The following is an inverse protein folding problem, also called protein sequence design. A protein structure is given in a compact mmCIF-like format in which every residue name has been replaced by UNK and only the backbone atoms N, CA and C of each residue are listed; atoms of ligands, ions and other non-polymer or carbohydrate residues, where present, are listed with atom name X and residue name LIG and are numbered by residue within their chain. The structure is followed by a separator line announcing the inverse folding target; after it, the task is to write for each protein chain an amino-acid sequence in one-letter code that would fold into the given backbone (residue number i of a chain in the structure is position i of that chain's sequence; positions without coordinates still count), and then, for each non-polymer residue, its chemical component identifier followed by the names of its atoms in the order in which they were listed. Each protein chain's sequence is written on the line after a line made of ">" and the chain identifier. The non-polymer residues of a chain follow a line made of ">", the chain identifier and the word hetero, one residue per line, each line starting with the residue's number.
data_IF_814085657761
#
_entry.id   IF_814085657761
#
_cell.length_a   1.000
_cell.length_b   1.000
_cell.length_c   1.000
_cell.angle_alpha   90.00
_cell.angle_beta   90.00
_cell.angle_gamma   90.00
#
_symmetry.space_group_name_H-M   'P 1'
#
loop_
_entity.id
_entity.type
_entity.pdbx_description
1 polymer ?
#
# COMPACT_ATOMS: atom_id res chain seq x y z
N UNK A 1 6.47 -8.13 3.96
CA UNK A 1 6.67 -8.30 5.55
C UNK A 1 5.10 -8.44 5.64
N UNK A 2 4.79 -8.97 6.56
CA UNK A 2 3.10 -9.02 6.94
C UNK A 2 2.97 -8.41 8.07
N UNK A 3 1.67 -6.87 8.06
CA UNK A 3 1.89 -6.48 8.94
C UNK A 3 -0.21 -6.82 9.57
N UNK A 4 -0.13 -6.81 10.68
CA UNK A 4 -1.56 -7.28 11.36
C UNK A 4 -2.39 -6.02 11.99
N UNK A 5 -3.50 -5.49 11.93
CA UNK A 5 -4.08 -4.14 12.29
C UNK A 5 -5.30 -4.71 12.01
N UNK A 6 -5.90 -4.28 13.22
CA UNK A 6 -7.85 -4.54 13.67
C UNK A 6 -8.27 -6.20 13.32
N UNK A 7 -7.64 -6.94 13.36
CA UNK A 7 -7.59 -8.50 12.90
C UNK A 7 -7.76 -8.96 11.56
N UNK A 8 -6.84 -7.77 10.76
CA UNK A 8 -6.28 -8.09 9.09
C UNK A 8 -4.98 -8.40 9.10
N UNK A 9 -5.02 -8.87 7.92
CA UNK A 9 -3.50 -9.26 7.63
C UNK A 9 -3.06 -8.54 6.09
N UNK A 10 -2.18 -7.76 6.25
CA UNK A 10 -1.80 -7.22 4.94
C UNK A 10 -0.36 -7.39 4.51
N UNK A 11 0.10 -7.11 3.44
CA UNK A 11 1.57 -6.82 3.17
C UNK A 11 1.86 -5.63 2.35
N UNK A 12 2.38 -4.47 2.85
CA UNK A 12 2.99 -3.61 1.80
C UNK A 12 3.21 -3.54 0.90
N UNK A 13 3.66 -3.99 -0.47
CA UNK A 13 4.65 -4.43 -1.55
C UNK A 13 5.13 -3.01 -2.37
N UNK A 14 6.46 -2.64 -2.84
CA UNK A 14 6.91 -1.87 -3.36
C UNK A 14 7.34 -2.20 -4.70
N UNK A 15 7.50 -1.77 -5.99
CA UNK A 15 7.97 -2.18 -6.92
C UNK A 15 8.24 -1.17 -7.57
N UNK A 16 9.82 -1.02 -8.00
CA UNK A 16 10.36 -0.35 -8.67
C UNK A 16 10.09 0.19 -9.91
N UNK A 17 9.78 1.29 -10.64
CA UNK A 17 9.49 1.65 -11.63
C UNK A 17 9.89 2.88 -12.11
N UNK A 18 11.38 3.00 -13.46
CA UNK A 18 12.22 3.71 -13.87
C UNK A 18 12.90 4.31 -12.30
N UNK A 19 12.90 5.65 -11.94
CA UNK A 19 13.37 6.22 -11.46
C UNK A 19 12.34 6.66 -10.02
N UNK A 20 11.75 5.58 -10.07
CA UNK A 20 10.78 5.90 -8.82
C UNK A 20 9.87 4.13 -8.16
N UNK A 21 9.31 4.54 -7.19
CA UNK A 21 9.06 3.71 -6.28
C UNK A 21 7.45 3.98 -6.42
N UNK A 22 6.95 2.34 -6.74
CA UNK A 22 4.79 2.35 -6.33
C UNK A 22 5.17 1.64 -5.51
N UNK A 23 4.43 2.33 -4.31
CA UNK A 23 3.75 1.81 -3.79
C UNK A 23 2.38 0.76 -3.74
N UNK A 24 2.06 0.00 -3.38
CA UNK A 24 0.78 -1.14 -2.97
C UNK A 24 0.93 -1.59 -2.24
N UNK A 25 -0.40 -2.16 -2.11
CA UNK A 25 -0.82 -3.46 -0.93
C UNK A 25 -1.64 -4.67 -1.19
N UNK A 26 -0.96 -5.74 -0.69
CA UNK A 26 -1.76 -6.95 -0.68
C UNK A 26 -3.22 -7.27 0.61
N UNK A 27 -4.19 -7.41 0.58
CA UNK A 27 -4.89 -7.98 1.96
C UNK A 27 -4.79 -9.32 2.04
N UNK A 28 -4.49 -9.60 3.07
CA UNK A 28 -4.37 -11.10 2.97
C UNK A 28 -5.86 -11.63 3.66
N UNK A 29 -6.41 -12.87 2.75
CA UNK A 29 -7.63 -13.65 3.05
C UNK A 29 -7.49 -14.60 4.00
N UNK A 30 -8.47 -14.89 5.09
CA UNK A 30 -8.41 -16.15 5.30
C UNK A 30 -8.18 -17.64 4.75
N UNK A 31 -8.55 -17.00 3.71
CA UNK A 31 -8.54 -18.71 2.72
C UNK A 31 -7.19 -18.58 1.96
N UNK A 32 -5.73 -17.51 2.17
CA UNK A 32 -4.85 -17.69 1.96
C UNK A 32 -4.58 -16.84 -0.19
N UNK A 33 -5.93 -16.34 -0.05
CA UNK A 33 -5.93 -15.50 -1.44
C UNK A 33 -5.27 -14.26 -0.81
N UNK A 34 -4.62 -13.39 -1.24
CA UNK A 34 -4.07 -12.02 -1.61
C UNK A 34 -5.14 -10.78 -2.55
N UNK A 35 -6.05 -9.82 -1.78
CA UNK A 35 -6.47 -8.97 -2.99
C UNK A 35 -6.04 -7.56 -2.68
N UNK A 36 -5.22 -6.93 -4.12
CA UNK A 36 -4.35 -6.17 -4.22
C UNK A 36 -5.13 -4.55 -4.04
N UNK A 37 -5.07 -3.98 -3.40
CA UNK A 37 -5.72 -2.85 -3.57
C UNK A 37 -4.77 -1.89 -4.87
N UNK A 38 -4.27 -2.58 -5.55
CA UNK A 38 -3.51 -1.40 -6.54
C UNK A 38 -2.55 -0.67 -6.86
N UNK A 39 -2.13 0.13 -7.80
CA UNK A 39 -1.08 1.37 -7.20
C UNK A 39 -1.70 2.32 -6.43
N UNK A 40 -0.71 2.85 -5.46
CA UNK A 40 -1.59 3.40 -4.30
C UNK A 40 -0.80 5.09 -4.35
N UNK A 41 0.77 4.85 -5.25
CA UNK A 41 1.19 6.33 -5.19
C UNK A 41 2.64 6.50 -5.44
N UNK A 42 3.36 6.86 -6.20
CA UNK A 42 5.11 7.18 -6.61
C UNK A 42 5.79 8.02 -6.02
N UNK A 43 6.82 7.16 -5.44
CA UNK A 43 7.55 7.89 -4.69
C UNK A 43 9.14 7.81 -5.16
N UNK A 44 10.11 9.19 -4.28
CA UNK A 44 11.46 8.97 -4.63
C UNK A 44 12.42 7.82 -4.32
N UNK A 45 11.81 7.31 -3.35
CA UNK A 45 12.36 6.68 -2.55
C UNK A 45 11.91 5.50 -1.82
N UNK A 46 12.22 4.12 -1.90
CA UNK A 46 11.51 2.93 -1.20
C UNK A 46 10.18 2.89 -0.08
N UNK A 47 11.43 3.50 0.76
CA UNK A 47 10.88 3.51 2.81
C UNK A 47 9.62 4.73 2.72
N UNK A 48 9.67 5.66 1.53
CA UNK A 48 8.68 6.63 1.66
C UNK A 48 7.42 5.71 0.50
N UNK A 49 7.41 5.06 -0.14
CA UNK A 49 6.37 4.11 -0.52
C UNK A 49 5.74 2.82 0.28
N UNK A 50 6.82 2.25 1.24
CA UNK A 50 6.62 1.49 2.06
C UNK A 50 5.45 1.78 3.09
N UNK A 51 5.93 3.17 4.12
CA UNK A 51 5.56 3.89 5.26
C UNK A 51 3.97 4.14 4.74
N UNK A 52 3.43 4.84 3.20
CA UNK A 52 2.72 4.95 2.43
C UNK A 52 1.54 4.01 2.14
N UNK A 53 2.23 2.66 1.84
CA UNK A 53 1.59 1.50 1.84
C UNK A 53 0.75 1.42 3.01
N UNK A 54 1.86 1.14 3.84
CA UNK A 54 0.95 1.12 5.38
C UNK A 54 -0.37 2.20 5.60
N UNK A 55 0.21 2.92 5.47
CA UNK A 55 -0.82 3.98 6.17
C UNK A 55 -2.45 3.53 5.38
N UNK A 56 -2.31 3.49 3.79
CA UNK A 56 -3.26 3.28 3.13
C UNK A 56 -4.28 1.61 3.46
N UNK A 57 -3.27 1.15 3.57
CA UNK A 57 -3.62 -0.33 4.38
C UNK A 57 -4.90 -0.08 5.87
N UNK A 58 -4.13 0.46 6.73
CA UNK A 58 -4.67 0.79 8.04
C UNK A 58 -5.74 1.92 7.61
N UNK A 59 -5.95 2.55 6.93
CA UNK A 59 -7.06 3.92 6.17
C UNK A 59 -7.64 2.88 5.78
N UNK A 60 -7.56 2.41 4.91
CA UNK A 60 -8.85 1.23 4.42
C UNK A 60 -9.56 -0.64 5.14
N UNK A 61 -8.47 -0.43 6.22
CA UNK A 61 -9.31 -1.30 7.02
C UNK A 61 -10.44 -1.02 8.09
N UNK A 62 -9.82 0.66 8.30
CA UNK A 62 -10.71 1.45 9.50
C UNK A 62 -11.73 2.04 8.77
N UNK A 63 -11.88 2.24 7.28
CA UNK A 63 -13.20 2.42 6.67
C UNK A 63 -12.68 4.19 6.54
N UNK A 64 -11.86 4.93 6.64
CA UNK A 64 -11.51 6.48 6.42
C UNK A 64 -10.73 6.40 5.22
N UNK A 65 -11.22 7.93 4.80
CA UNK A 65 -10.02 8.17 3.92
C UNK A 65 -9.14 8.14 3.07
N UNK A 66 -8.40 7.76 2.32
CA UNK A 66 -7.51 7.04 1.71
C UNK A 66 -6.35 8.41 1.74
N UNK A 67 -5.30 7.90 1.76
CA UNK A 67 -4.08 9.24 2.08
C UNK A 67 -3.87 9.82 0.87
N UNK A 68 -4.09 10.92 0.84
CA UNK A 68 -3.10 11.00 -1.06
C UNK A 68 -1.98 11.22 -0.60
N UNK A 69 -1.56 10.29 -2.19
CA UNK A 69 0.24 10.33 -2.95
C UNK A 69 0.41 11.97 -2.45
N UNK A 70 1.85 11.89 -2.10
CA UNK A 70 3.05 13.47 -2.37
C UNK A 70 2.61 13.42 -4.18
N UNK A 71 2.92 12.83 -4.84
CA UNK A 71 2.79 13.06 -6.34
C UNK A 71 1.87 12.24 -6.67
N UNK A 72 0.71 12.94 -7.54
CA UNK A 72 0.15 12.37 -8.52
C UNK A 72 0.66 12.10 -9.50
N UNK A 73 0.27 10.28 -9.76
CA UNK A 73 1.05 9.35 -10.84
C UNK A 73 -0.21 10.33 -12.04
N UNK A 74 0.28 11.31 -13.02
CA UNK A 74 -0.26 11.49 -13.92
C UNK A 74 -0.22 10.79 -14.91
N UNK A 75 -1.30 10.11 -15.32
CA UNK A 75 -2.12 8.92 -16.21
C UNK A 75 -2.38 9.54 -17.63
#
# INVERSE_FOLDING_TARGET
>A
MIIYHRGAAFEPKVTQAGNGFIASVALLEEDGHATSLGKLGLFANEEGAINFAVRCATAFIEGDDMPLPPFKMNS
#
